data_IF_931942290182
#
_entry.id   IF_931942290182
#
_cell.length_a   1.000
_cell.length_b   1.000
_cell.length_c   1.000
_cell.angle_alpha   90.00
_cell.angle_beta   90.00
_cell.angle_gamma   90.00
#
_symmetry.space_group_name_H-M   'P 1'
#
loop_
_entity.id
_entity.type
_entity.pdbx_description
1 polymer ?
#
# COMPACT_ATOMS: atom_id res chain seq x y z
N UNK A 1 5.46 24.61 -21.12
CA UNK A 1 4.50 24.39 -20.31
C UNK A 1 5.39 24.68 -19.22
N UNK A 2 4.59 25.41 -18.48
CA UNK A 2 5.40 25.93 -16.94
C UNK A 2 5.18 24.65 -15.98
N UNK A 3 6.65 24.46 -15.03
CA UNK A 3 6.74 23.02 -14.45
C UNK A 3 5.42 22.50 -13.73
N UNK A 4 4.85 23.64 -12.93
CA UNK A 4 3.38 23.25 -12.45
C UNK A 4 2.83 22.53 -13.14
N UNK A 5 2.26 22.85 -14.35
CA UNK A 5 1.09 22.50 -15.38
C UNK A 5 1.79 20.90 -15.29
N UNK A 6 2.84 20.51 -15.23
CA UNK A 6 3.17 19.15 -15.92
C UNK A 6 2.72 17.86 -14.55
N UNK A 7 2.94 18.97 -13.22
CA UNK A 7 2.63 17.88 -11.86
C UNK A 7 1.06 17.88 -12.28
N UNK A 8 0.20 18.80 -12.65
CA UNK A 8 -1.33 18.11 -13.25
C UNK A 8 -1.87 16.50 -13.74
N UNK A 9 -0.67 16.55 -14.97
CA UNK A 9 -0.04 15.43 -15.87
C UNK A 9 0.36 14.07 -15.27
N UNK A 10 1.16 14.23 -14.45
CA UNK A 10 2.18 13.49 -13.88
C UNK A 10 1.41 12.28 -13.05
N UNK A 11 1.53 11.82 -13.06
CA UNK A 11 1.49 9.75 -12.24
C UNK A 11 2.28 9.84 -11.59
N UNK A 12 1.18 9.56 -10.34
CA UNK A 12 1.72 9.22 -9.12
C UNK A 12 2.67 7.92 -9.33
N UNK A 13 3.38 7.76 -10.00
CA UNK A 13 4.32 6.35 -10.18
C UNK A 13 4.58 5.77 -9.26
N UNK A 14 5.65 6.18 -7.92
CA UNK A 14 6.33 6.66 -6.85
C UNK A 14 5.57 5.82 -5.67
N UNK A 15 3.76 6.40 -5.27
CA UNK A 15 3.40 6.04 -4.59
C UNK A 15 2.74 4.60 -5.41
N UNK A 16 2.60 4.54 -6.58
CA UNK A 16 1.97 2.93 -7.08
C UNK A 16 3.09 1.99 -6.77
N UNK A 17 4.53 2.20 -7.06
CA UNK A 17 5.20 1.28 -6.97
C UNK A 17 5.47 0.88 -5.59
N UNK A 18 5.51 1.97 -4.76
CA UNK A 18 5.44 1.39 -3.24
C UNK A 18 4.55 0.75 -3.03
N UNK A 19 3.00 0.38 -3.21
CA UNK A 19 2.17 -0.11 -2.49
C UNK A 19 2.23 -1.77 -3.94
N UNK A 20 3.07 -1.85 -4.62
CA UNK A 20 3.29 -2.81 -5.58
C UNK A 20 4.27 -3.23 -4.89
N UNK A 21 5.46 -2.77 -4.06
CA UNK A 21 6.25 -3.04 -3.14
C UNK A 21 5.79 -3.92 -1.33
N UNK A 22 4.22 -2.86 -1.25
CA UNK A 22 3.92 -4.15 -0.63
C UNK A 22 3.08 -4.76 -0.90
N UNK A 23 2.56 -4.98 -1.64
CA UNK A 23 1.93 -6.75 -2.25
C UNK A 23 2.72 -7.75 -2.43
N UNK A 24 4.10 -7.09 -2.92
CA UNK A 24 5.78 -8.31 -3.58
C UNK A 24 5.88 -8.80 -1.88
N UNK A 25 5.84 -8.24 -1.18
CA UNK A 25 6.71 -8.53 0.58
C UNK A 25 5.68 -9.27 1.03
N UNK A 26 4.40 -8.81 0.47
CA UNK A 26 3.34 -9.50 1.37
C UNK A 26 3.01 -10.67 1.02
N UNK A 27 3.38 -11.38 -0.04
CA UNK A 27 3.34 -12.47 -1.20
C UNK A 27 4.86 -13.25 -0.78
N UNK A 28 5.96 -12.42 -0.33
CA UNK A 28 6.63 -13.49 0.17
C UNK A 28 6.40 -13.79 1.74
N UNK A 29 5.79 -12.91 2.23
CA UNK A 29 5.72 -13.30 3.69
C UNK A 29 4.74 -14.35 3.98
N UNK A 30 3.40 -14.32 3.21
CA UNK A 30 2.33 -15.60 2.60
C UNK A 30 3.46 -16.95 2.26
N UNK A 31 3.75 -16.97 1.65
CA UNK A 31 4.99 -18.23 1.04
C UNK A 31 5.77 -18.53 2.13
N UNK A 32 6.83 -17.87 2.90
CA UNK A 32 7.45 -17.83 4.05
C UNK A 32 7.08 -18.55 5.12
N UNK A 33 5.08 -18.38 5.50
CA UNK A 33 4.73 -18.59 6.62
C UNK A 33 4.28 -20.17 6.45
N UNK A 34 3.42 -20.00 4.77
CA UNK A 34 3.01 -21.56 4.58
C UNK A 34 4.00 -22.54 4.68
N UNK A 35 5.33 -22.24 4.39
CA UNK A 35 6.14 -23.22 4.41
C UNK A 35 6.28 -23.53 6.02
N UNK A 36 5.97 -23.27 6.83
CA UNK A 36 6.44 -22.67 8.18
C UNK A 36 5.42 -23.40 8.91
N UNK A 37 4.59 -23.68 8.42
CA UNK A 37 3.39 -24.02 9.35
C UNK A 37 2.25 -25.39 9.21
N UNK A 38 2.01 -26.07 10.06
CA UNK A 38 1.11 -27.10 10.06
C UNK A 38 -0.23 -26.65 9.53
N UNK A 39 -0.80 -27.80 8.32
CA UNK A 39 -1.83 -27.45 7.78
C UNK A 39 -3.40 -27.71 8.66
N UNK A 40 -3.32 -26.42 8.81
CA UNK A 40 -4.68 -26.51 9.51
C UNK A 40 -5.83 -25.07 8.94
N UNK A 41 -6.69 -25.28 9.93
CA UNK A 41 -8.18 -24.02 9.96
C UNK A 41 -7.53 -22.86 9.77
N UNK A 42 -6.38 -22.60 10.54
CA UNK A 42 -5.84 -21.20 11.20
C UNK A 42 -5.10 -20.74 9.72
N UNK A 43 -4.28 -21.36 9.18
CA UNK A 43 -3.87 -21.58 7.98
C UNK A 43 -4.80 -21.02 6.82
N UNK A 44 -5.66 -21.76 6.52
CA UNK A 44 -6.82 -21.27 5.31
C UNK A 44 -7.09 -19.96 5.78
N UNK A 45 -7.97 -19.54 7.10
CA UNK A 45 -7.81 -17.90 7.32
C UNK A 45 -6.64 -17.03 7.21
N UNK A 46 -6.52 -17.36 7.41
CA UNK A 46 -4.48 -16.52 7.12
C UNK A 46 -4.50 -16.46 5.65
N UNK A 47 -4.43 -17.36 4.43
CA UNK A 47 -4.36 -17.31 3.16
C UNK A 47 -5.86 -16.34 2.73
N UNK A 48 -6.74 -16.62 3.17
CA UNK A 48 -7.81 -15.98 2.57
C UNK A 48 -7.32 -14.40 2.72
N UNK A 49 -7.08 -13.80 4.23
CA UNK A 49 -6.85 -12.50 4.54
C UNK A 49 -6.12 -11.90 3.73
N UNK A 50 -4.76 -12.88 3.70
CA UNK A 50 -3.81 -12.21 2.45
C UNK A 50 -3.91 -12.31 1.23
N UNK A 51 -5.14 -12.63 0.85
CA UNK A 51 -5.48 -12.60 -0.53
C UNK A 51 -6.24 -11.33 -0.70
N UNK A 52 -7.22 -11.18 0.15
CA UNK A 52 -7.67 -9.26 0.35
C UNK A 52 -6.94 -8.54 0.55
N UNK A 53 -6.23 -8.76 1.23
CA UNK A 53 -5.30 -7.66 1.32
C UNK A 53 -4.64 -7.37 -0.06
N UNK A 54 -4.01 -8.58 -0.32
CA UNK A 54 -3.66 -8.53 -2.41
C UNK A 54 -4.26 -7.50 -3.07
N UNK A 55 -5.49 -8.08 -2.67
CA UNK A 55 -6.61 -7.52 -3.82
C UNK A 55 -6.98 -5.75 -3.29
N UNK A 56 -6.79 -5.77 -1.87
CA UNK A 56 -7.25 -4.24 -1.75
C UNK A 56 -5.80 -3.54 -2.30
N UNK A 57 -4.84 -4.47 -1.66
CA UNK A 57 -3.44 -3.45 -2.61
C UNK A 57 -3.45 -3.49 -3.64
N UNK A 58 -3.74 -4.33 -4.56
CA UNK A 58 -3.90 -3.36 -6.17
C UNK A 58 -4.58 -2.63 -6.25
N UNK A 59 -5.78 -2.53 -5.98
CA UNK A 59 -6.67 -1.98 -5.84
C UNK A 59 -6.49 -0.30 -6.10
N UNK A 60 -5.79 -0.48 -4.48
CA UNK A 60 -5.50 0.79 -4.11
C UNK A 60 -3.91 1.51 -4.73
N UNK A 61 -3.48 0.57 -5.35
CA UNK A 61 -2.46 1.14 -6.38
C UNK A 61 -2.98 1.10 -7.42
N UNK A 62 -3.80 0.99 -8.47
CA UNK A 62 -4.33 1.82 -9.41
C UNK A 62 -5.17 2.53 -8.64
N UNK A 63 -5.66 2.89 -7.67
CA UNK A 63 -6.15 4.18 -7.85
C UNK A 63 -5.88 5.61 -7.09
N UNK A 64 -4.51 4.92 -6.43
CA UNK A 64 -3.41 6.28 -5.74
C UNK A 64 -2.71 6.44 -6.90
N UNK A 65 -2.89 5.86 -8.46
CA UNK A 65 -2.42 6.73 -9.68
C UNK A 65 -2.95 7.78 -9.80
N UNK A 66 -4.27 7.83 -9.28
CA UNK A 66 -5.39 8.90 -9.88
C UNK A 66 -5.35 10.47 -8.88
N UNK A 67 -4.59 10.42 -7.86
CA UNK A 67 -4.39 11.16 -6.75
C UNK A 67 -6.04 11.20 -5.75
N UNK A 68 -6.25 9.87 -5.55
CA UNK A 68 -7.39 10.18 -5.18
C UNK A 68 -7.08 9.90 -3.52
N UNK A 69 -7.65 10.70 -2.74
CA UNK A 69 -7.22 10.83 -1.28
C UNK A 69 -7.32 9.93 -0.16
N UNK A 70 -8.99 9.89 -0.80
CA UNK A 70 -9.78 8.32 -0.06
C UNK A 70 -8.54 7.28 -0.17
N UNK A 71 -8.06 7.05 -1.12
CA UNK A 71 -7.50 5.66 -0.67
C UNK A 71 -6.35 5.69 -0.74
N UNK A 72 -5.67 6.83 -0.12
CA UNK A 72 -4.65 7.48 0.40
C UNK A 72 -4.54 7.11 1.90
N UNK A 73 -6.03 7.53 2.71
CA UNK A 73 -6.12 7.03 3.86
C UNK A 73 -6.49 5.73 4.13
N UNK A 74 -7.04 4.65 2.83
CA UNK A 74 -7.23 3.52 3.02
C UNK A 74 -5.73 2.51 3.38
N UNK A 75 -4.81 3.38 2.24
CA UNK A 75 -3.08 3.18 2.53
C UNK A 75 -2.61 3.11 4.28
N UNK A 76 -3.25 3.73 4.50
CA UNK A 76 -2.90 4.15 6.21
C UNK A 76 -3.50 3.20 7.07
N UNK A 77 -4.59 2.77 6.97
CA UNK A 77 -5.13 1.85 7.85
C UNK A 77 -4.48 0.93 7.60
N UNK A 78 -4.42 0.38 6.27
CA UNK A 78 -3.40 -0.90 5.73
C UNK A 78 -2.31 -1.20 6.35
N UNK A 79 -1.68 -0.24 6.57
CA UNK A 79 0.06 0.45 7.33
C UNK A 79 -0.36 -0.45 8.25
N UNK A 80 -1.27 -0.04 9.30
CA UNK A 80 -1.40 0.26 10.47
C UNK A 80 -1.76 -1.40 11.07
N UNK A 81 -3.01 -1.85 10.07
CA UNK A 81 -3.16 -3.30 10.06
C UNK A 81 -1.87 -4.52 10.13
N UNK A 82 -1.09 -3.82 8.82
CA UNK A 82 0.53 -4.42 8.98
C UNK A 82 1.38 -4.45 10.18
N UNK A 83 1.32 -3.42 10.65
CA UNK A 83 1.98 -3.56 11.96
C UNK A 83 1.59 -4.06 12.76
N UNK A 84 0.36 -4.02 13.29
CA UNK A 84 -0.68 -4.65 13.90
C UNK A 84 -0.28 -6.36 13.93
N UNK A 85 -0.20 -6.76 12.78
CA UNK A 85 0.17 -8.65 12.64
C UNK A 85 1.53 -8.34 12.98
N UNK A 86 1.97 -7.77 13.42
CA UNK A 86 3.70 -8.08 13.89
C UNK A 86 3.52 -8.48 15.70
N UNK A 87 2.18 -8.28 15.54
CA UNK A 87 1.83 -8.30 17.38
C UNK A 87 0.93 -9.80 17.45
N UNK A 88 0.85 -10.31 16.06
CA UNK A 88 0.26 -11.96 16.29
C UNK A 88 1.14 -12.90 15.24
N UNK A 89 1.96 -12.35 15.08
CA UNK A 89 3.33 -13.56 14.69
C UNK A 89 3.58 -14.81 15.25
N UNK A 90 2.91 -15.58 15.00
CA UNK A 90 3.02 -16.90 16.01
C UNK A 90 4.75 -16.83 16.45
N UNK A 91 4.66 -17.97 17.61
CA UNK A 91 5.94 -17.97 18.34
C UNK A 91 6.39 -19.43 17.45
N UNK A 92 5.68 -20.45 16.97
CA UNK A 92 5.79 -21.56 15.77
C UNK A 92 7.24 -21.10 15.32
N UNK A 93 7.28 -20.04 14.52
CA UNK A 93 8.63 -19.07 13.58
C UNK A 93 9.37 -19.11 14.51
N UNK A 94 10.36 -19.70 14.30
CA UNK A 94 11.99 -19.98 15.10
C UNK A 94 13.14 -19.41 13.90
N UNK A 95 14.28 -19.07 14.99
CA UNK A 95 15.54 -18.15 13.59
C UNK A 95 15.34 -17.43 12.79
N UNK A 96 16.30 -17.67 11.84
CA UNK A 96 16.20 -16.79 10.65
C UNK A 96 15.15 -16.18 10.16
N UNK A 97 14.37 -17.30 9.77
CA UNK A 97 12.83 -17.28 9.19
C UNK A 97 11.56 -16.21 9.99
N UNK A 98 12.09 -16.05 11.71
CA UNK A 98 11.37 -15.10 12.41
C UNK A 98 11.52 -13.75 11.77
N UNK A 99 12.81 -13.10 11.95
CA UNK A 99 13.56 -12.42 11.62
C UNK A 99 13.03 -11.75 10.43
N UNK A 100 13.66 -12.78 9.43
CA UNK A 100 12.81 -11.89 7.64
C UNK A 100 11.28 -11.91 7.95
N UNK A 101 10.92 -12.86 8.11
CA UNK A 101 9.90 -12.74 8.32
C UNK A 101 8.93 -10.90 8.86
N UNK A 102 9.24 -10.62 10.23
CA UNK A 102 9.69 -9.34 10.86
C UNK A 102 10.07 -8.63 10.13
N UNK A 103 10.85 -8.29 9.65
CA UNK A 103 11.73 -7.67 8.54
C UNK A 103 10.76 -6.88 7.67
N UNK A 104 9.93 -8.62 6.68
CA UNK A 104 9.25 -8.21 5.63
C UNK A 104 8.14 -7.27 5.62
N UNK A 105 7.61 -7.59 7.53
CA UNK A 105 6.15 -6.80 7.80
C UNK A 105 6.03 -5.33 7.80
N UNK A 106 7.37 -5.02 8.49
CA UNK A 106 7.91 -3.59 8.40
C UNK A 106 8.03 -3.22 7.26
N UNK A 107 9.44 -3.74 6.58
CA UNK A 107 9.34 -2.93 5.31
C UNK A 107 7.75 -2.93 4.64
N UNK A 108 7.19 -3.66 4.34
CA UNK A 108 5.44 -3.70 3.76
C UNK A 108 4.93 -2.60 4.55
N UNK A 109 4.98 -2.59 5.94
CA UNK A 109 4.32 -1.61 6.36
C UNK A 109 4.92 -0.28 6.27
N UNK A 110 5.91 0.29 6.22
CA UNK A 110 6.08 1.46 5.51
C UNK A 110 6.47 1.70 4.34
N UNK A 111 6.82 0.91 3.81
CA UNK A 111 6.00 1.03 2.09
C UNK A 111 4.27 1.60 2.31
N UNK A 112 3.47 1.10 2.63
CA UNK A 112 2.37 1.07 2.30
C UNK A 112 1.84 2.21 2.89
N UNK A 113 2.23 2.96 4.35
CA UNK A 113 2.38 4.18 4.81
C UNK A 113 2.92 5.23 4.07
N UNK A 114 4.48 5.12 3.65
CA UNK A 114 4.88 6.49 3.03
C UNK A 114 4.59 6.47 1.67
N UNK A 115 4.13 5.25 1.02
CA UNK A 115 3.29 5.83 -0.74
C UNK A 115 2.03 6.20 -0.09
N UNK A 116 1.23 6.09 0.63
CA UNK A 116 -0.52 6.75 1.39
C UNK A 116 0.02 8.07 1.58
N UNK A 117 1.16 8.69 2.03
CA UNK A 117 1.48 10.22 2.60
C UNK A 117 1.48 10.34 1.54
N UNK A 118 2.60 10.38 0.53
CA UNK A 118 2.92 10.58 -0.65
C UNK A 118 1.81 10.69 -1.86
N UNK A 119 0.39 10.10 -1.73
CA UNK A 119 -0.46 10.27 -2.43
C UNK A 119 -1.74 11.16 -1.94
N UNK A 120 -1.37 11.30 -0.74
CA UNK A 120 -2.21 12.27 0.32
C UNK A 120 -1.77 13.86 -0.20
N UNK A 121 -0.76 13.76 0.10
CA UNK A 121 0.08 15.26 -0.38
C UNK A 121 0.01 15.71 -1.34
N UNK A 122 0.39 14.53 -2.78
CA UNK A 122 0.14 14.89 -3.93
C UNK A 122 -0.92 15.60 -4.32
N UNK A 123 -2.52 14.71 -3.82
CA UNK A 123 -3.47 14.74 -4.31
C UNK A 123 -4.01 16.24 -3.62
N UNK A 124 -3.63 16.83 -1.92
CA UNK A 124 -3.94 17.95 -1.85
C UNK A 124 -3.16 18.92 -2.39
N UNK A 125 -2.19 19.06 -2.75
CA UNK A 125 -1.06 19.87 -3.79
C UNK A 125 -1.93 20.23 -5.11
N UNK A 126 -2.48 19.09 -5.65
CA UNK A 126 -3.28 18.90 -7.30
C UNK A 126 -4.23 20.21 -6.77
N UNK A 127 -5.10 19.52 -5.99
CA UNK A 127 -6.59 20.67 -5.25
C UNK A 127 -6.31 21.71 -4.78
N UNK A 128 -4.92 22.04 -4.39
CA UNK A 128 -4.70 23.09 -4.32
C UNK A 128 -4.83 24.49 -5.39
N UNK A 129 -3.65 23.73 -6.22
CA UNK A 129 -3.12 24.44 -7.86
C UNK A 129 -4.67 24.52 -8.72
N UNK A 130 -5.44 23.80 -8.84
CA UNK A 130 -6.58 23.68 -9.54
C UNK A 130 -7.50 25.24 -8.83
N UNK A 131 -7.70 24.69 -7.27
CA UNK A 131 -8.52 26.35 -6.86
C UNK A 131 -7.74 27.62 -7.32
N UNK A 132 -6.57 27.74 -6.87
CA UNK A 132 -5.66 29.27 -7.15
C UNK A 132 -5.47 29.15 -8.61
N UNK A 133 -5.88 28.42 -9.66
CA UNK A 133 -5.40 28.79 -11.28
C UNK A 133 -6.94 28.92 -11.62
N UNK A 134 -8.00 28.54 -11.20
CA UNK A 134 -9.45 28.34 -11.46
C UNK A 134 -9.26 27.19 -12.52
N UNK A 135 -9.32 26.37 -12.67
CA UNK A 135 -8.94 25.17 -14.17
C UNK A 135 -9.91 24.77 -14.01
N UNK A 136 -11.03 24.45 -14.64
CA UNK A 136 -12.13 23.44 -15.05
C UNK A 136 -11.81 22.48 -15.11
N UNK A 137 -12.19 21.69 -14.00
CA UNK A 137 -11.87 20.41 -13.78
C UNK A 137 -13.01 19.09 -15.05
N UNK A 138 -13.93 19.85 -15.60
CA UNK A 138 -14.11 18.81 -16.76
C UNK A 138 -12.73 18.75 -17.80
N UNK A 139 -12.31 19.31 -18.22
CA UNK A 139 -11.18 19.32 -19.03
C UNK A 139 -10.20 18.44 -18.86
N UNK A 140 -10.20 17.35 -17.23
CA UNK A 140 -9.24 16.84 -16.85
C UNK A 140 -9.65 15.45 -16.35
N UNK A 141 -10.91 15.07 -16.38
CA UNK A 141 -11.58 14.14 -16.54
C UNK A 141 -11.85 13.01 -17.61
N UNK A 142 -11.44 13.63 -19.18
CA UNK A 142 -11.48 12.68 -19.98
C UNK A 142 -10.24 12.16 -19.78
#
# INVERSE_FOLDING_TARGET
>A
MKTSEMRLYLENTLSQQLIFFYIGGLTLFTIFYINSMNVNVRLGIFIMVNIVLSLVGFLMAVRQKSYSSFWGYVGIALALFQFARLLWMPEEIVGSVKFISAALLIATGISALVGSIICIKLSHERQKFIVEHNIDLSLLQR
#
